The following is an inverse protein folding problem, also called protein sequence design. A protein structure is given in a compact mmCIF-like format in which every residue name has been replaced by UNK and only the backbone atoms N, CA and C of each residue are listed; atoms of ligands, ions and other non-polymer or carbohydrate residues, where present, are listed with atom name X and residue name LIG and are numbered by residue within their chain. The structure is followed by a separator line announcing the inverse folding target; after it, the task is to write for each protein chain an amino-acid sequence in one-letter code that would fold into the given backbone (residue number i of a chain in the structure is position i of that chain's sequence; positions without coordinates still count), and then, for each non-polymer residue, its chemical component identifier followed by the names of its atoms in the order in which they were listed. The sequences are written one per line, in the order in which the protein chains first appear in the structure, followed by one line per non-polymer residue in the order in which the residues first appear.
data_IF_236476297339
#
_entry.id   IF_236476297339
#
_cell.length_a   1.000
_cell.length_b   1.000
_cell.length_c   1.000
_cell.angle_alpha   90.00
_cell.angle_beta   90.00
_cell.angle_gamma   90.00
#
_symmetry.space_group_name_H-M   'P 1'
#
loop_
_entity.id
_entity.type
_entity.pdbx_description
1 polymer ?
#
# COMPACT_ATOMS: atom_id res chain seq x y z
N UNK A 1 -8.02 71.79 -18.66
CA UNK A 1 -7.32 70.91 -18.47
C UNK A 1 -6.88 70.11 -17.38
N UNK A 2 -7.73 68.90 -17.06
CA UNK A 2 -7.74 68.34 -15.92
C UNK A 2 -7.98 66.78 -16.10
N UNK A 3 -6.64 66.45 -15.27
CA UNK A 3 -6.44 64.51 -16.12
C UNK A 3 -6.68 64.17 -14.65
N UNK A 4 -7.57 62.93 -14.44
CA UNK A 4 -7.79 62.00 -13.62
C UNK A 4 -7.03 60.60 -13.67
N UNK A 5 -6.19 60.46 -12.88
CA UNK A 5 -5.38 59.05 -13.24
C UNK A 5 -5.99 57.36 -12.29
N UNK A 6 -6.33 57.21 -13.34
CA UNK A 6 -6.92 55.55 -12.28
C UNK A 6 -5.95 54.94 -12.11
N UNK A 7 -5.93 54.20 -10.82
CA UNK A 7 -4.90 53.22 -10.19
C UNK A 7 -5.64 52.03 -10.09
N UNK A 8 -5.47 51.24 -10.80
CA UNK A 8 -6.13 49.51 -10.93
C UNK A 8 -5.32 49.23 -9.86
N UNK A 9 -5.43 49.10 -8.82
CA UNK A 9 -5.31 47.88 -7.90
C UNK A 9 -5.76 46.42 -8.33
N UNK A 10 -4.55 45.35 -8.64
CA UNK A 10 -5.01 44.36 -8.79
C UNK A 10 -4.80 43.60 -7.25
N UNK A 11 -5.57 42.81 -6.79
CA UNK A 11 -5.70 42.55 -5.51
C UNK A 11 -5.67 40.70 -6.22
N UNK A 12 -4.54 40.27 -5.96
CA UNK A 12 -4.11 39.21 -6.38
C UNK A 12 -4.23 38.15 -5.01
N UNK A 13 -5.83 37.19 -5.41
CA UNK A 13 -6.41 36.81 -4.31
C UNK A 13 -4.90 35.60 -4.12
N UNK A 14 -4.01 35.28 -3.30
CA UNK A 14 -3.51 33.81 -3.35
C UNK A 14 -4.41 32.71 -2.99
N UNK A 15 -4.20 31.88 -3.35
CA UNK A 15 -5.28 30.57 -3.00
C UNK A 15 -4.86 29.84 -1.93
N UNK A 16 -5.64 30.12 -1.02
CA UNK A 16 -5.36 29.45 0.54
C UNK A 16 -4.99 28.04 0.15
N UNK A 17 -3.93 27.16 0.31
CA UNK A 17 -3.97 26.07 0.19
C UNK A 17 -4.73 25.54 1.83
N UNK A 18 -5.91 25.43 1.29
CA UNK A 18 -6.64 24.04 2.35
C UNK A 18 -5.83 22.84 2.29
N UNK A 19 -5.23 22.75 3.54
CA UNK A 19 -4.19 21.36 4.18
C UNK A 19 -5.78 20.51 4.00
N UNK A 20 -6.23 19.63 3.43
CA UNK A 20 -7.19 18.40 3.49
C UNK A 20 -6.68 17.89 4.53
N UNK A 21 -7.95 16.90 5.68
CA UNK A 21 -7.63 16.33 6.81
C UNK A 21 -6.39 14.92 5.52
N UNK A 22 -5.72 14.19 6.53
CA UNK A 22 -4.76 13.11 5.75
C UNK A 22 -6.02 11.90 5.97
N UNK A 23 -5.42 11.29 4.50
CA UNK A 23 -6.43 10.41 4.21
C UNK A 23 -6.24 9.04 5.00
N UNK A 24 -7.37 8.44 5.23
CA UNK A 24 -6.99 7.25 6.20
C UNK A 24 -7.59 6.02 5.23
N UNK A 25 -6.25 5.34 5.18
CA UNK A 25 -6.63 3.66 4.98
C UNK A 25 -7.30 2.50 5.39
N UNK A 26 -7.32 3.02 6.78
CA UNK A 26 -7.91 2.30 7.71
C UNK A 26 -9.35 2.41 7.85
N UNK A 27 -10.10 3.09 7.19
CA UNK A 27 -11.42 3.62 7.03
C UNK A 27 -12.00 3.22 5.31
N UNK A 28 -13.00 2.45 5.46
CA UNK A 28 -13.96 2.85 4.01
C UNK A 28 -14.77 4.10 3.66
N UNK A 29 -14.85 4.09 2.64
CA UNK A 29 -16.08 5.60 2.39
C UNK A 29 -17.19 5.39 2.84
N UNK A 30 -17.89 6.31 3.22
CA UNK A 30 -19.29 6.11 3.72
C UNK A 30 -20.26 6.41 3.02
N UNK A 31 -22.41 6.15 2.79
CA UNK A 31 -22.79 6.73 2.13
C UNK A 31 -23.03 5.55 1.22
N UNK A 32 -23.97 5.99 0.40
CA UNK A 32 -24.42 5.37 -0.83
C UNK A 32 -23.42 5.52 -2.23
N UNK A 33 -22.82 4.08 -2.34
CA UNK A 33 -21.65 4.53 -3.24
C UNK A 33 -21.54 3.10 -4.46
N UNK A 34 -21.10 3.61 -5.34
CA UNK A 34 -20.76 2.57 -6.92
C UNK A 34 -19.51 2.81 -7.14
N UNK A 35 -19.02 2.02 -8.21
CA UNK A 35 -17.79 2.29 -8.77
C UNK A 35 -17.99 2.22 -10.35
N UNK A 36 -17.37 3.70 -11.17
CA UNK A 36 -17.90 3.94 -12.12
C UNK A 36 -16.35 3.99 -12.79
N UNK A 37 -16.15 3.64 -13.84
CA UNK A 37 -15.21 3.47 -15.10
C UNK A 37 -15.60 3.75 -16.27
N UNK A 38 -15.14 5.26 -17.06
CA UNK A 38 -16.19 5.25 -18.50
C UNK A 38 -15.61 4.49 -19.05
N UNK A 39 -16.36 3.59 -19.82
CA UNK A 39 -16.62 3.50 -21.12
C UNK A 39 -16.71 1.41 -21.07
N UNK A 40 -16.68 1.07 -19.50
CA UNK A 40 -16.48 0.11 -18.69
C UNK A 40 -17.97 -0.53 -19.18
N UNK A 41 -18.23 -1.84 -19.37
CA UNK A 41 -19.47 -1.99 -19.41
C UNK A 41 -19.96 -3.07 -17.26
N UNK A 42 -20.78 -3.49 -17.39
CA UNK A 42 -21.54 -4.48 -16.45
C UNK A 42 -20.40 -5.41 -16.11
N UNK A 43 -20.63 -6.36 -17.20
CA UNK A 43 -19.55 -7.36 -17.55
C UNK A 43 -17.86 -7.40 -16.98
N UNK A 44 -16.99 -6.15 -17.17
CA UNK A 44 -16.20 -5.94 -16.34
C UNK A 44 -16.08 -5.40 -15.41
N UNK A 45 -17.10 -4.63 -14.85
CA UNK A 45 -17.48 -4.35 -13.58
C UNK A 45 -17.58 -5.44 -12.74
N UNK A 46 -18.40 -6.57 -12.88
CA UNK A 46 -18.72 -7.62 -12.33
C UNK A 46 -17.61 -8.70 -12.17
N UNK A 47 -17.14 -8.84 -13.22
CA UNK A 47 -15.66 -9.56 -13.28
C UNK A 47 -14.34 -9.16 -12.23
N UNK A 48 -14.27 -7.73 -12.68
CA UNK A 48 -13.18 -6.77 -11.65
C UNK A 48 -13.57 -6.86 -10.11
N UNK A 49 -14.95 -6.65 -9.90
CA UNK A 49 -15.08 -6.42 -8.35
C UNK A 49 -15.55 -8.14 -7.69
N UNK A 50 -15.97 -8.99 -8.45
CA UNK A 50 -15.54 -10.70 -7.97
C UNK A 50 -14.36 -10.65 -7.73
N UNK A 51 -13.10 -10.27 -8.84
CA UNK A 51 -11.86 -10.83 -8.47
C UNK A 51 -11.49 -9.75 -7.45
N UNK A 52 -11.73 -8.51 -6.81
CA UNK A 52 -11.09 -8.19 -5.86
C UNK A 52 -11.94 -8.94 -4.58
N UNK A 53 -12.79 -8.86 -4.74
CA UNK A 53 -13.62 -9.82 -3.17
C UNK A 53 -12.53 -11.31 -3.49
N UNK A 54 -12.55 -11.81 -4.29
CA UNK A 54 -12.07 -13.26 -4.11
C UNK A 54 -10.33 -12.98 -3.54
N UNK A 55 -9.89 -11.79 -4.16
CA UNK A 55 -8.72 -11.45 -3.70
C UNK A 55 -8.53 -11.38 -2.56
N UNK A 56 -9.42 -10.93 -1.38
CA UNK A 56 -9.76 -10.68 0.51
C UNK A 56 -9.54 -12.10 0.31
N UNK A 57 -10.59 -12.82 0.01
CA UNK A 57 -11.06 -13.88 0.15
C UNK A 57 -10.30 -15.04 0.77
N UNK A 58 -9.29 -14.70 -0.42
CA UNK A 58 -7.74 -15.51 -0.87
C UNK A 58 -6.49 -15.36 0.40
N UNK A 59 -7.11 -14.24 0.81
CA UNK A 59 -5.60 -13.53 1.90
C UNK A 59 -5.30 -14.63 2.90
N UNK A 60 -3.72 -14.51 3.45
CA UNK A 60 -3.26 -15.50 4.34
C UNK A 60 -3.50 -14.60 6.16
N UNK A 61 -3.98 -14.78 6.63
CA UNK A 61 -4.52 -14.75 8.16
C UNK A 61 -3.18 -14.44 8.75
N UNK A 62 -2.24 -13.63 9.24
CA UNK A 62 -1.91 -14.06 10.65
C UNK A 62 -2.72 -14.33 11.58
N UNK A 63 -2.19 -15.29 12.26
CA UNK A 63 -2.83 -16.18 13.61
C UNK A 63 -2.23 -14.18 14.28
N UNK A 64 -3.50 -14.70 15.33
CA UNK A 64 -3.51 -13.90 16.03
C UNK A 64 -2.27 -13.69 17.10
N UNK A 65 -1.42 -12.77 17.73
CA UNK A 65 -0.42 -13.11 18.90
C UNK A 65 -1.35 -13.47 19.82
N UNK A 66 -0.32 -14.38 20.67
CA UNK A 66 -1.38 -15.58 21.91
C UNK A 66 -1.56 -14.12 23.08
N UNK A 67 -2.66 -13.87 22.79
CA UNK A 67 -3.47 -13.04 24.22
C UNK A 67 -3.80 -14.40 25.33
N UNK A 68 -3.29 -14.09 25.84
CA UNK A 68 -3.10 -14.53 27.56
C UNK A 68 -4.48 -14.13 28.06
N UNK A 69 -5.98 -14.31 27.23
CA UNK A 69 -6.87 -13.98 27.78
C UNK A 69 -8.27 -15.04 27.45
N UNK A 70 -8.15 -15.19 28.78
CA UNK A 70 -8.99 -16.49 29.42
C UNK A 70 -10.29 -16.57 27.71
N UNK A 71 -11.57 -17.89 28.41
CA UNK A 71 -12.14 -17.85 27.57
C UNK A 71 -12.98 -17.16 27.45
N UNK A 72 -13.34 -15.92 28.30
CA UNK A 72 -13.84 -14.59 28.03
C UNK A 72 -13.24 -13.85 27.13
N UNK A 73 -11.77 -13.81 27.19
CA UNK A 73 -11.34 -12.88 26.09
C UNK A 73 -11.50 -13.24 24.79
N UNK A 74 -11.37 -14.82 24.64
CA UNK A 74 -11.45 -15.49 23.34
C UNK A 74 -12.75 -15.23 22.62
N UNK A 75 -13.96 -14.94 23.47
CA UNK A 75 -15.50 -14.79 22.94
C UNK A 75 -15.08 -12.82 22.51
N UNK A 76 -14.61 -12.38 23.16
CA UNK A 76 -14.58 -10.51 23.09
C UNK A 76 -13.58 -10.29 21.68
N UNK A 77 -12.60 -11.09 21.87
CA UNK A 77 -11.60 -11.00 20.81
C UNK A 77 -11.89 -11.61 19.35
N UNK A 78 -13.08 -13.03 19.59
CA UNK A 78 -13.59 -13.15 18.27
C UNK A 78 -14.80 -12.15 17.53
N UNK A 79 -15.31 -11.81 18.47
CA UNK A 79 -16.41 -10.75 17.97
C UNK A 79 -15.64 -9.00 17.47
N UNK A 80 -14.34 -9.00 18.19
CA UNK A 80 -14.16 -8.16 17.53
C UNK A 80 -13.32 -8.30 16.21
N UNK A 81 -13.09 -9.12 15.90
CA UNK A 81 -12.47 -9.75 14.44
C UNK A 81 -13.16 -9.89 13.56
N UNK A 82 -14.70 -10.70 14.16
CA UNK A 82 -15.98 -10.67 13.44
C UNK A 82 -16.20 -9.13 12.82
N UNK A 83 -15.91 -8.16 13.25
CA UNK A 83 -16.72 -6.97 13.36
C UNK A 83 -15.45 -6.10 12.44
N UNK A 84 -14.20 -6.71 13.09
CA UNK A 84 -12.86 -5.96 11.93
C UNK A 84 -12.96 -6.29 10.44
N UNK A 85 -13.05 -7.79 10.52
CA UNK A 85 -13.29 -8.48 9.06
C UNK A 85 -14.19 -7.91 8.23
N UNK A 86 -15.63 -7.37 9.01
CA UNK A 86 -16.27 -6.62 7.99
C UNK A 86 -15.71 -5.35 7.47
N UNK A 87 -14.82 -4.64 8.31
CA UNK A 87 -14.52 -3.38 8.03
C UNK A 87 -13.44 -3.44 6.85
N UNK A 88 -12.70 -4.65 7.17
CA UNK A 88 -11.36 -5.01 6.59
C UNK A 88 -12.07 -5.32 4.94
N UNK A 89 -12.78 -5.96 4.89
CA UNK A 89 -13.03 -6.76 3.39
C UNK A 89 -13.99 -5.11 2.69
N UNK A 90 -14.51 -4.66 3.23
CA UNK A 90 -15.62 -2.99 2.11
C UNK A 90 -13.67 -2.51 2.13
N UNK A 91 -12.94 -2.65 2.89
CA UNK A 91 -11.99 -1.50 3.15
C UNK A 91 -10.99 -2.02 1.65
N UNK A 92 -10.69 -3.02 1.60
CA UNK A 92 -9.92 -4.10 0.38
C UNK A 92 -10.34 -4.23 -0.69
N UNK A 93 -12.19 -4.05 -0.29
CA UNK A 93 -12.95 -4.15 -2.16
C UNK A 93 -12.63 -2.90 -2.39
N UNK A 94 -12.91 -1.87 -1.96
CA UNK A 94 -12.39 -0.32 -2.27
C UNK A 94 -10.86 0.06 -2.92
N UNK A 95 -10.06 -0.32 -1.99
CA UNK A 95 -8.46 -0.16 -1.87
C UNK A 95 -8.68 -0.86 -3.77
N UNK A 96 -9.04 -2.35 -3.96
CA UNK A 96 -8.39 -3.11 -5.07
C UNK A 96 -9.43 -2.57 -6.17
N UNK A 97 -10.46 -1.97 -6.25
CA UNK A 97 -11.37 -1.44 -7.28
C UNK A 97 -10.46 -0.20 -7.64
N UNK A 98 -10.14 0.61 -6.77
CA UNK A 98 -9.48 2.15 -7.15
C UNK A 98 -7.83 1.72 -7.51
N UNK A 99 -7.28 1.18 -7.20
CA UNK A 99 -5.94 0.68 -7.50
C UNK A 99 -6.27 0.19 -9.40
N UNK A 100 -6.96 -0.74 -9.24
CA UNK A 100 -7.64 -1.15 -10.54
C UNK A 100 -7.87 -0.02 -11.64
N UNK A 101 -8.30 0.92 -11.24
CA UNK A 101 -8.44 2.25 -12.09
C UNK A 101 -9.77 2.47 -11.93
N UNK A 102 -10.51 1.96 -11.06
CA UNK A 102 -12.10 2.58 -10.44
C UNK A 102 -12.01 3.64 -10.00
N UNK A 103 -13.36 4.96 -10.17
CA UNK A 103 -13.70 5.89 -9.71
C UNK A 103 -14.37 5.23 -8.39
N UNK A 104 -14.94 5.60 -7.45
CA UNK A 104 -15.61 5.46 -6.19
C UNK A 104 -16.55 6.71 -6.13
N UNK A 105 -17.62 6.50 -6.57
CA UNK A 105 -19.04 7.82 -6.40
C UNK A 105 -19.91 7.17 -5.89
N UNK A 106 -20.37 8.63 -5.19
CA UNK A 106 -21.35 8.75 -3.66
C UNK A 106 -22.69 9.07 -4.50
N UNK A 107 -23.42 8.40 -4.80
CA UNK A 107 -24.99 9.31 -4.74
C UNK A 107 -25.35 10.23 -3.58
N UNK A 108 -26.88 11.10 -3.71
CA UNK A 108 -27.14 11.99 -2.89
C UNK A 108 -27.95 10.67 -2.22
N UNK A 109 -28.11 10.75 -0.86
CA UNK A 109 -28.75 9.30 0.13
C UNK A 109 -29.71 9.16 0.12
N UNK A 110 -30.94 10.16 -0.97
CA UNK A 110 -32.33 9.63 -1.30
C UNK A 110 -32.51 9.06 -2.36
N UNK A 111 -31.69 9.35 -3.83
CA UNK A 111 -31.43 7.90 -4.86
C UNK A 111 -30.72 6.95 -4.44
N UNK A 112 -29.46 7.02 -3.61
CA UNK A 112 -28.96 5.92 -2.78
C UNK A 112 -30.01 4.98 -2.01
N UNK A 113 -30.57 5.52 -1.25
CA UNK A 113 -31.50 4.37 -0.54
C UNK A 113 -32.80 4.26 -1.72
N UNK A 114 -33.11 4.87 -2.60
CA UNK A 114 -34.56 4.14 -3.44
C UNK A 114 -34.13 2.99 -3.89
N UNK A 115 -31.99 3.38 -4.66
CA UNK A 115 -31.77 2.39 -5.47
C UNK A 115 -31.02 1.06 -4.42
N UNK A 116 -31.21 1.17 -3.58
CA UNK A 116 -30.78 0.09 -2.81
C UNK A 116 -31.79 -0.91 -2.28
N UNK A 117 -33.16 -0.35 -2.64
CA UNK A 117 -34.46 -1.01 -2.37
C UNK A 117 -35.00 -1.82 -3.51
N UNK A 118 -34.44 -1.36 -4.42
CA UNK A 118 -34.73 -2.43 -5.93
C UNK A 118 -34.07 -3.78 -5.88
N UNK A 119 -34.87 -4.67 -6.79
CA UNK A 119 -34.83 -5.68 -7.40
C UNK A 119 -33.14 -5.83 -7.63
N UNK A 120 -32.49 -6.79 -7.17
CA UNK A 120 -31.19 -6.71 -8.19
C UNK A 120 -31.17 -6.65 -9.68
N UNK A 121 -31.93 -7.20 -10.15
CA UNK A 121 -31.94 -7.29 -12.02
C UNK A 121 -32.59 -5.67 -12.35
N UNK A 122 -33.17 -4.95 -11.10
CA UNK A 122 -33.80 -3.78 -11.56
C UNK A 122 -32.79 -2.98 -11.43
N UNK A 123 -31.89 -2.73 -10.09
CA UNK A 123 -30.64 -2.58 -9.39
C UNK A 123 -29.30 -2.66 -10.74
N UNK A 124 -29.31 -3.68 -11.49
CA UNK A 124 -28.20 -3.76 -12.09
C UNK A 124 -29.04 -2.89 -13.60
N UNK A 125 -29.37 -2.95 -13.85
CA UNK A 125 -30.60 -2.04 -15.19
C UNK A 125 -30.12 -0.67 -15.10
N UNK A 126 -30.73 -0.23 -13.26
CA UNK A 126 -30.57 1.12 -13.00
C UNK A 126 -28.77 1.80 -12.82
N UNK A 127 -27.47 0.64 -12.62
CA UNK A 127 -26.28 1.12 -12.51
C UNK A 127 -25.94 0.77 -13.27
N UNK A 128 -26.38 0.16 -14.55
CA UNK A 128 -24.95 0.11 -15.51
C UNK A 128 -24.98 1.48 -16.44
N UNK A 129 -25.85 2.46 -16.18
CA UNK A 129 -25.65 3.74 -17.30
C UNK A 129 -24.62 4.72 -16.36
N UNK A 130 -24.81 4.29 -15.39
CA UNK A 130 -23.53 5.29 -14.14
C UNK A 130 -22.07 4.49 -13.86
N UNK A 131 -22.15 3.23 -14.32
CA UNK A 131 -20.61 2.21 -14.09
C UNK A 131 -20.23 2.93 -15.70
N UNK A 132 -20.89 3.18 -16.52
CA UNK A 132 -20.02 3.55 -17.79
C UNK A 132 -19.91 4.95 -17.75
N UNK A 133 -20.57 5.78 -17.65
CA UNK A 133 -20.55 7.71 -18.11
C UNK A 133 -19.26 7.87 -17.94
N UNK A 134 -18.68 8.56 -18.56
CA UNK A 134 -17.62 9.48 -18.83
C UNK A 134 -18.08 10.46 -17.34
N UNK A 135 -18.68 10.79 -17.27
CA UNK A 135 -19.49 12.13 -16.12
C UNK A 135 -20.32 11.08 -15.39
N UNK A 136 -19.71 10.59 -14.44
CA UNK A 136 -20.60 9.57 -13.24
C UNK A 136 -21.58 10.45 -12.54
N UNK A 137 -22.67 9.64 -12.22
CA UNK A 137 -23.73 10.29 -11.61
C UNK A 137 -23.37 10.55 -9.86
N UNK A 138 -23.51 11.65 -9.39
CA UNK A 138 -23.11 11.93 -8.07
C UNK A 138 -21.90 12.94 -7.90
N UNK A 139 -21.21 12.30 -6.43
CA UNK A 139 -19.74 12.66 -6.46
C UNK A 139 -18.71 11.68 -6.73
N UNK A 140 -17.48 12.11 -6.96
CA UNK A 140 -16.33 11.11 -7.31
C UNK A 140 -15.80 11.78 -5.80
N UNK A 141 -15.90 10.54 -4.75
CA UNK A 141 -15.42 10.64 -3.44
C UNK A 141 -13.97 10.42 -3.26
N UNK A 142 -13.90 9.08 -4.35
CA UNK A 142 -12.11 8.76 -4.31
C UNK A 142 -11.54 8.11 -5.63
N UNK A 143 -10.67 8.35 -6.03
CA UNK A 143 -9.46 7.79 -6.84
C UNK A 143 -8.34 7.14 -6.18
N UNK A 144 -7.88 6.40 -7.19
CA UNK A 144 -6.54 5.72 -6.73
C UNK A 144 -5.49 7.24 -6.69
N UNK A 145 -4.72 7.38 -6.00
CA UNK A 145 -4.02 8.81 -6.20
C UNK A 145 -2.41 8.19 -5.27
N UNK A 146 -2.13 7.08 -4.89
CA UNK A 146 -0.74 6.22 -4.17
C UNK A 146 -0.22 6.63 -2.94
N UNK A 147 -1.74 6.67 -2.06
CA UNK A 147 -1.84 7.11 -0.82
C UNK A 147 -0.70 6.62 -0.48
N UNK A 148 -0.51 5.38 0.17
CA UNK A 148 0.64 4.81 0.78
C UNK A 148 2.30 5.34 0.42
N UNK A 149 2.26 5.94 -0.82
CA UNK A 149 3.53 7.04 -0.23
C UNK A 149 3.61 8.31 0.17
N UNK A 150 2.80 8.60 0.95
CA UNK A 150 2.19 9.94 1.74
C UNK A 150 2.63 9.44 3.45
N UNK A 151 3.06 10.33 3.85
CA UNK A 151 3.64 10.15 5.75
C UNK A 151 2.70 10.57 5.99
N UNK A 152 1.94 11.21 6.08
CA UNK A 152 0.40 11.96 6.15
C UNK A 152 -0.89 10.71 6.29
N UNK A 153 -0.35 9.89 5.45
CA UNK A 153 -1.68 8.86 5.36
C UNK A 153 -1.77 8.16 6.95
N UNK A 154 -2.84 7.76 7.01
CA UNK A 154 -3.16 7.41 8.18
C UNK A 154 -3.19 5.72 8.01
N UNK A 155 -2.78 5.23 8.63
CA UNK A 155 -2.34 3.56 8.63
C UNK A 155 -1.62 3.17 9.62
N UNK A 156 -2.24 2.14 10.48
CA UNK A 156 -1.85 1.11 11.42
C UNK A 156 -2.83 1.30 12.65
N UNK A 157 -4.20 2.11 12.20
CA UNK A 157 -5.30 1.85 12.81
C UNK A 157 -5.57 0.59 12.99
N UNK A 158 -7.03 0.28 13.94
CA UNK A 158 -7.74 -0.47 13.97
C UNK A 158 -8.62 -0.16 12.99
N UNK A 159 -8.99 -1.19 12.02
CA UNK A 159 -10.30 -0.96 10.72
C UNK A 159 -11.58 -0.57 11.46
N UNK A 160 -12.11 0.83 10.61
CA UNK A 160 -13.19 1.71 11.50
C UNK A 160 -14.45 1.08 10.39
N UNK A 161 -15.60 0.82 10.76
CA UNK A 161 -16.51 0.19 9.94
C UNK A 161 -17.52 1.77 9.53
N UNK A 162 -17.36 1.77 7.81
CA UNK A 162 -18.57 3.11 7.80
C UNK A 162 -19.95 2.54 7.49
N UNK A 163 -20.63 3.87 8.07
CA UNK A 163 -22.03 3.68 7.59
C UNK A 163 -22.12 3.71 5.80
N UNK A 164 -22.22 2.63 5.47
CA UNK A 164 -22.03 2.78 4.20
C UNK A 164 -23.14 1.39 3.14
N UNK A 165 -23.82 1.86 2.48
CA UNK A 165 -24.18 1.00 1.23
C UNK A 165 -23.17 1.08 -0.02
N UNK A 166 -23.04 -0.18 -0.31
CA UNK A 166 -22.29 -0.25 -1.53
C UNK A 166 -22.93 -1.12 -2.65
N UNK A 167 -23.58 0.12 -3.49
CA UNK A 167 -24.80 -0.28 -3.95
C UNK A 167 -24.06 -1.56 -5.76
N UNK A 168 -23.21 -1.60 -5.96
CA UNK A 168 -21.93 -2.16 -7.08
C UNK A 168 -21.78 -3.82 -6.20
N UNK A 169 -21.87 -3.85 -5.05
CA UNK A 169 -21.75 -5.41 -4.29
C UNK A 169 -23.33 -5.36 -4.29
N UNK A 170 -24.34 -4.71 -4.02
CA UNK A 170 -25.78 -5.39 -4.38
C UNK A 170 -25.97 -5.89 -5.04
N UNK A 171 -25.77 -5.17 -6.60
CA UNK A 171 -25.92 -5.51 -7.96
C UNK A 171 -25.24 -7.53 -8.25
N UNK A 172 -24.63 -6.96 -7.87
CA UNK A 172 -23.72 -9.18 -7.69
C UNK A 172 -24.07 -9.82 -6.78
N UNK A 173 -25.02 -9.63 -5.54
CA UNK A 173 -25.51 -10.30 -4.35
C UNK A 173 -26.52 -11.41 -4.15
N UNK A 174 -27.36 -11.64 -5.38
CA UNK A 174 -28.56 -12.07 -5.01
C UNK A 174 -28.40 -13.70 -5.93
N UNK A 175 -27.32 -14.14 -6.69
CA UNK A 175 -27.89 -15.47 -7.13
C UNK A 175 -26.17 -16.16 -7.05
N UNK A 176 -25.59 -16.06 -5.98
CA UNK A 176 -24.09 -16.61 -6.07
C UNK A 176 -24.09 -17.15 -4.71
N UNK A 177 -24.47 -18.21 -4.65
CA UNK A 177 -23.93 -19.63 -2.99
C UNK A 177 -22.57 -19.79 -3.96
N UNK A 178 -21.88 -19.96 -4.87
CA UNK A 178 -20.98 -19.65 -5.26
C UNK A 178 -19.90 -18.32 -5.84
N UNK A 179 -19.88 -17.98 -4.97
CA UNK A 179 -18.62 -17.34 -4.16
C UNK A 179 -17.91 -18.71 -3.79
N UNK A 180 -17.52 -19.20 -4.02
CA UNK A 180 -16.52 -20.79 -3.71
C UNK A 180 -15.88 -19.90 -2.38
N UNK A 181 -15.79 -20.44 -1.29
CA UNK A 181 -14.56 -20.33 -0.28
C UNK A 181 -14.79 -19.03 0.49
N UNK A 182 -15.79 -18.53 1.12
CA UNK A 182 -15.41 -18.18 2.45
C UNK A 182 -15.24 -19.27 3.45
N UNK A 183 -15.73 -20.42 3.27
CA UNK A 183 -14.88 -21.60 3.90
C UNK A 183 -14.10 -22.01 4.42
N UNK A 184 -13.43 -21.70 3.65
CA UNK A 184 -12.20 -22.02 3.24
C UNK A 184 -10.76 -21.21 3.52
N UNK A 185 -10.71 -20.52 4.56
CA UNK A 185 -9.71 -19.42 5.44
C UNK A 185 -8.57 -20.95 5.19
N UNK A 186 -7.66 -20.39 4.34
CA UNK A 186 -6.12 -21.30 4.70
C UNK A 186 -5.89 -20.79 5.80
N UNK A 187 -6.21 -21.26 7.37
CA UNK A 187 -5.87 -21.35 8.62
C UNK A 187 -4.32 -22.27 8.77
N UNK A 188 -3.29 -21.13 8.27
CA UNK A 188 -2.01 -21.60 8.65
C UNK A 188 -1.76 -22.12 9.83
N UNK A 189 -1.67 -22.94 10.11
CA UNK A 189 -1.50 -23.87 11.67
C UNK A 189 -0.55 -23.43 12.46
N UNK A 190 -1.44 -22.81 13.99
CA UNK A 190 -0.25 -22.23 14.51
C UNK A 190 1.23 -22.92 14.66
N UNK A 191 1.46 -24.05 14.73
CA UNK A 191 3.11 -24.57 14.02
C UNK A 191 3.72 -24.08 12.80
N UNK A 192 2.78 -23.72 11.80
CA UNK A 192 3.32 -22.78 10.74
C UNK A 192 3.42 -21.74 10.81
N UNK A 193 2.72 -20.35 11.39
CA UNK A 193 2.63 -19.49 11.76
C UNK A 193 3.85 -19.01 12.66
N UNK A 194 4.32 -20.33 13.74
CA UNK A 194 5.35 -19.85 14.23
C UNK A 194 6.56 -20.28 13.94
N UNK A 195 6.16 -21.32 13.07
CA UNK A 195 7.58 -21.81 12.55
C UNK A 195 7.92 -20.62 11.36
N UNK A 196 7.22 -20.01 10.95
CA UNK A 196 7.17 -19.01 10.08
C UNK A 196 7.56 -17.78 10.91
N UNK A 197 7.30 -17.40 12.17
CA UNK A 197 8.02 -16.78 12.75
C UNK A 197 9.31 -16.55 13.22
N UNK A 198 9.94 -17.83 13.39
CA UNK A 198 10.88 -18.74 13.47
C UNK A 198 12.55 -18.29 12.35
N UNK A 199 11.40 -17.80 10.87
CA UNK A 199 12.71 -17.64 9.71
C UNK A 199 13.03 -16.12 10.32
N UNK A 200 13.91 -16.01 9.84
CA UNK A 200 15.17 -15.22 10.68
C UNK A 200 14.44 -13.60 9.87
N UNK A 201 14.52 -12.69 11.49
CA UNK A 201 14.51 -11.19 11.47
C UNK A 201 16.11 -11.36 11.17
N UNK A 202 16.02 -10.31 9.83
CA UNK A 202 17.51 -10.18 9.55
C UNK A 202 18.20 -8.22 9.94
N UNK A 203 18.28 -8.52 11.21
CA UNK A 203 18.63 -7.36 11.84
C UNK A 203 20.47 -6.34 11.09
N UNK A 204 19.68 -5.48 10.64
CA UNK A 204 20.34 -4.77 10.01
C UNK A 204 22.05 -4.49 10.88
N UNK A 205 23.32 -4.64 10.00
CA UNK A 205 24.23 -4.03 10.82
C UNK A 205 24.35 -2.46 10.59
N UNK A 206 24.42 -2.00 12.03
CA UNK A 206 24.33 -0.23 12.29
C UNK A 206 25.50 0.17 11.44
N UNK A 207 25.47 1.28 11.51
CA UNK A 207 26.11 2.11 10.31
C UNK A 207 27.71 2.54 10.94
N UNK A 208 27.80 2.47 12.24
CA UNK A 208 29.42 2.70 12.42
C UNK A 208 30.01 0.81 12.64
N UNK A 209 29.42 0.34 11.64
CA UNK A 209 29.94 -0.98 11.26
C UNK A 209 29.81 -1.67 9.59
N UNK A 210 29.72 -0.42 8.95
CA UNK A 210 30.01 -0.56 7.64
C UNK A 210 31.09 -0.67 7.34
N UNK A 211 32.39 -0.45 8.14
CA UNK A 211 33.84 -0.56 8.13
C UNK A 211 34.14 -2.07 8.26
N UNK A 212 33.03 -2.80 9.14
CA UNK A 212 32.98 -4.22 9.66
C UNK A 212 32.86 -5.16 8.22
N UNK A 213 33.28 -4.85 6.92
CA UNK A 213 33.21 -5.92 5.89
C UNK A 213 33.25 -7.56 5.78
N UNK A 214 32.24 -7.91 6.73
CA UNK A 214 32.08 -9.36 6.45
C UNK A 214 32.02 -9.84 4.90
N UNK A 215 33.03 -10.75 4.65
CA UNK A 215 33.00 -11.53 3.33
C UNK A 215 31.44 -11.82 2.89
N UNK A 216 31.08 -12.12 1.96
CA UNK A 216 29.79 -12.44 1.69
C UNK A 216 30.15 -13.70 0.97
N UNK A 217 29.55 -14.44 1.80
CA UNK A 217 29.21 -16.05 1.70
C UNK A 217 27.99 -15.98 0.09
N UNK A 218 28.78 -17.68 -0.43
CA UNK A 218 27.90 -18.01 -1.68
C UNK A 218 26.10 -17.86 -1.02
N UNK A 219 25.60 -17.14 -2.06
CA UNK A 219 24.17 -16.92 -2.15
C UNK A 219 23.44 -15.91 -1.68
N UNK A 220 24.58 -14.57 -0.96
CA UNK A 220 24.27 -13.71 -0.21
C UNK A 220 24.68 -12.27 -1.17
N UNK A 221 23.64 -11.17 -0.31
CA UNK A 221 23.99 -9.93 -1.04
C UNK A 221 24.09 -9.09 0.32
N UNK A 222 24.66 -8.18 -0.17
CA UNK A 222 24.69 -7.14 0.84
C UNK A 222 23.89 -5.62 0.02
N UNK A 223 22.83 -5.60 1.22
CA UNK A 223 22.17 -3.86 0.76
C UNK A 223 22.51 -3.03 1.21
N UNK A 224 22.59 -2.06 0.75
CA UNK A 224 22.90 -0.81 1.58
C UNK A 224 22.15 0.30 0.68
N UNK A 225 21.55 0.92 2.28
CA UNK A 225 20.62 2.17 1.77
C UNK A 225 20.55 3.22 2.74
N UNK A 226 20.08 4.14 2.66
CA UNK A 226 20.15 5.58 3.24
C UNK A 226 19.39 5.92 3.57
N UNK A 227 18.65 6.75 5.00
CA UNK A 227 17.84 7.39 5.49
C UNK A 227 17.86 8.77 5.72
N UNK A 228 17.09 9.80 4.77
CA UNK A 228 17.30 10.72 5.24
C UNK A 228 15.66 11.63 5.95
N UNK A 229 15.70 11.57 7.33
CA UNK A 229 14.62 11.79 7.93
C UNK A 229 14.38 12.96 8.74
N UNK A 230 13.26 13.85 9.07
CA UNK A 230 13.20 14.83 10.60
C UNK A 230 13.50 14.49 11.24
N UNK A 231 13.45 13.40 12.12
CA UNK A 231 12.54 12.46 13.30
C UNK A 231 13.62 12.03 13.60
N UNK A 232 13.80 10.98 14.47
CA UNK A 232 15.26 10.33 14.69
C UNK A 232 14.26 9.01 14.96
N UNK A 233 13.49 8.63 15.02
CA UNK A 233 13.17 7.41 14.96
C UNK A 233 11.09 6.91 13.98
N UNK A 234 11.53 6.56 12.85
CA UNK A 234 10.28 5.74 11.81
C UNK A 234 10.70 4.75 11.45
N UNK A 235 10.07 3.54 11.37
CA UNK A 235 10.25 2.45 10.13
C UNK A 235 9.39 2.91 9.66
N UNK A 236 10.26 3.17 7.80
CA UNK A 236 9.90 3.34 6.79
C UNK A 236 9.32 2.24 5.87
N UNK A 237 9.86 1.56 5.79
CA UNK A 237 9.19 0.35 4.90
C UNK A 237 9.92 -1.19 5.26
N UNK A 238 9.15 -2.31 4.76
CA UNK A 238 9.63 -3.61 5.64
C UNK A 238 9.50 -3.94 3.75
N UNK A 239 10.26 -5.01 3.57
CA UNK A 239 11.04 -5.84 3.13
C UNK A 239 10.81 -6.93 3.18
N UNK A 240 10.23 -7.92 1.80
CA UNK A 240 9.80 -9.80 1.97
C UNK A 240 11.15 -9.66 0.74
N UNK A 241 11.93 -10.87 1.12
CA UNK A 241 12.14 -12.11 -0.31
C UNK A 241 11.16 -12.93 -0.74
N UNK A 242 10.95 -13.05 -2.00
CA UNK A 242 10.21 -14.16 -2.39
C UNK A 242 11.01 -14.77 -3.16
N UNK A 243 11.56 -15.96 -2.21
CA UNK A 243 12.56 -17.16 -2.34
C UNK A 243 11.67 -17.89 -2.83
N UNK A 244 10.18 -18.22 -2.52
CA UNK A 244 9.15 -18.87 -3.08
C UNK A 244 8.44 -19.01 -4.09
N UNK A 245 7.75 -18.54 -5.13
CA UNK A 245 6.21 -18.24 -5.31
C UNK A 245 4.81 -18.99 -4.70
N UNK A 246 5.17 -19.87 -4.29
CA UNK A 246 4.30 -21.11 -3.15
C UNK A 246 4.81 -20.61 -1.54
N UNK A 247 5.37 -19.34 -1.29
CA UNK A 247 5.78 -18.96 0.14
C UNK A 247 5.36 -17.58 0.02
N UNK A 248 3.74 -17.22 -0.05
CA UNK A 248 3.89 -15.96 0.27
C UNK A 248 3.71 -15.29 0.95
N UNK A 249 3.93 -15.60 2.22
CA UNK A 249 4.81 -14.91 3.72
C UNK A 249 6.47 -14.46 3.15
N UNK A 250 6.85 -14.87 2.64
CA UNK A 250 8.76 -14.72 2.17
C UNK A 250 9.51 -15.41 3.41
N UNK A 251 10.58 -15.86 2.94
CA UNK A 251 10.84 -16.27 4.49
C UNK A 251 12.01 -15.57 4.90
N UNK A 252 12.24 -14.57 3.95
CA UNK A 252 13.11 -13.44 5.02
C UNK A 252 12.41 -12.26 4.43
N UNK A 253 12.75 -11.15 5.71
CA UNK A 253 12.31 -9.94 5.41
C UNK A 253 13.29 -8.74 6.42
N UNK A 254 13.38 -7.88 6.00
CA UNK A 254 14.49 -6.79 6.67
C UNK A 254 13.24 -5.36 6.43
N UNK A 255 13.30 -4.25 7.85
CA UNK A 255 12.94 -3.17 8.19
C UNK A 255 14.09 -1.97 7.62
N UNK A 256 13.35 -0.96 6.88
CA UNK A 256 14.19 0.06 6.25
C UNK A 256 13.72 1.22 7.68
N UNK A 257 14.53 1.68 8.89
CA UNK A 257 14.06 2.44 9.92
C UNK A 257 15.23 3.95 10.03
N UNK A 258 14.18 4.74 10.11
CA UNK A 258 15.24 6.27 11.06
C UNK A 258 15.68 6.33 12.24
N UNK A 259 17.30 6.04 12.26
CA UNK A 259 17.61 5.54 13.91
C UNK A 259 17.86 6.92 14.79
N UNK A 260 18.26 6.96 16.17
CA UNK A 260 19.01 7.38 16.91
C UNK A 260 20.53 8.09 16.25
N UNK A 261 21.18 7.36 16.06
CA UNK A 261 22.69 7.20 14.79
C UNK A 261 22.71 8.16 13.51
N UNK A 262 21.79 8.85 13.37
CA UNK A 262 21.94 9.71 12.43
C UNK A 262 22.68 10.70 12.83
N UNK A 263 23.88 10.75 11.04
CA UNK A 263 24.25 12.18 11.14
C UNK A 263 23.30 13.55 10.88
N UNK A 264 23.93 14.53 12.02
CA UNK A 264 23.11 15.66 11.46
C UNK A 264 23.42 16.20 10.33
N UNK A 265 22.73 16.69 9.69
CA UNK A 265 22.93 17.71 8.48
C UNK A 265 23.02 19.09 8.16
N UNK A 266 23.26 20.15 8.00
CA UNK A 266 23.11 21.81 7.89
C UNK A 266 21.91 21.83 7.95
N UNK A 267 20.85 21.55 7.50
CA UNK A 267 19.41 21.50 7.11
C UNK A 267 18.24 21.27 8.43
N UNK A 268 19.57 21.23 9.82
CA UNK A 268 18.79 20.10 10.37
C UNK A 268 17.98 19.04 10.81
N UNK A 269 18.15 18.13 9.29
CA UNK A 269 17.50 16.81 8.97
C UNK A 269 18.64 16.19 9.56
N UNK A 270 18.29 14.31 9.46
CA UNK A 270 19.15 13.76 9.79
C UNK A 270 19.55 12.48 8.71
N UNK A 271 20.50 12.13 8.38
CA UNK A 271 21.33 10.78 7.43
C UNK A 271 21.79 9.56 8.41
N UNK A 272 21.13 8.88 7.95
CA UNK A 272 21.72 7.42 8.43
C UNK A 272 21.89 6.50 7.04
N UNK A 273 22.93 5.95 7.11
CA UNK A 273 23.11 4.37 6.23
C UNK A 273 23.49 3.09 7.00
N UNK A 274 22.74 2.50 6.23
CA UNK A 274 22.46 1.00 6.42
C UNK A 274 23.26 -0.10 5.89
N UNK A 275 23.70 -1.30 6.07
CA UNK A 275 23.77 -2.44 5.87
C UNK A 275 23.39 -3.77 6.08
N UNK A 276 22.70 -4.01 5.16
CA UNK A 276 21.95 -5.88 5.50
C UNK A 276 22.43 -6.77 5.12
N UNK A 277 23.08 -7.98 5.53
CA UNK A 277 22.95 -9.23 4.71
C UNK A 277 21.94 -9.88 4.01
N UNK A 278 21.59 -10.32 3.18
CA UNK A 278 20.49 -11.26 2.79
C UNK A 278 20.44 -12.19 2.15
N UNK A 279 20.17 -13.02 1.48
CA UNK A 279 19.39 -13.91 0.06
C UNK A 279 19.57 -13.29 -1.32
N UNK A 280 20.31 -13.41 -2.01
CA UNK A 280 20.41 -13.52 -3.42
C UNK A 280 18.54 -13.77 -3.62
N UNK A 281 17.71 -13.08 -5.04
CA UNK A 281 16.71 -12.90 -5.22
C UNK A 281 15.85 -11.75 -5.60
N UNK A 282 14.38 -12.07 -5.65
CA UNK A 282 13.85 -11.32 -5.94
C UNK A 282 12.79 -10.23 -4.57
N UNK A 283 13.02 -9.19 -4.13
CA UNK A 283 12.72 -8.22 -2.92
C UNK A 283 11.79 -7.68 -3.71
N UNK A 284 10.89 -7.23 -2.50
CA UNK A 284 9.58 -6.31 -2.67
C UNK A 284 9.27 -6.01 -1.81
N UNK A 285 8.49 -4.43 -1.51
CA UNK A 285 8.59 -3.90 -0.59
C UNK A 285 7.03 -3.93 -0.14
N UNK A 286 6.79 -4.45 0.74
CA UNK A 286 5.30 -5.08 1.57
C UNK A 286 4.47 -3.85 2.08
N UNK A 287 5.12 -3.35 3.00
CA UNK A 287 4.94 -1.76 3.41
C UNK A 287 5.15 -1.16 5.08
N UNK A 288 5.26 -0.40 5.15
CA UNK A 288 5.72 0.34 6.46
C UNK A 288 5.16 -0.27 7.77
N UNK A 289 3.95 -1.16 7.77
CA UNK A 289 3.64 -1.88 9.51
C UNK A 289 2.86 -3.22 8.57
N UNK A 290 3.11 -4.16 9.58
CA UNK A 290 2.42 -5.40 9.67
C UNK A 290 1.00 -5.15 9.14
N UNK A 291 0.18 -3.99 9.57
CA UNK A 291 -1.25 -3.84 9.14
C UNK A 291 -1.91 -3.69 8.01
N UNK A 292 -0.49 -3.46 6.51
CA UNK A 292 -0.55 -2.32 5.34
C UNK A 292 0.20 -3.87 4.28
N UNK A 293 -0.21 -4.20 3.83
CA UNK A 293 0.27 -5.03 2.39
C UNK A 293 0.21 -4.64 0.95
N UNK A 294 1.41 -4.07 0.42
CA UNK A 294 1.22 -3.33 -0.99
C UNK A 294 1.36 -4.48 -2.03
N UNK A 295 0.23 -5.68 -1.86
CA UNK A 295 -0.42 -6.85 -2.82
C UNK A 295 -0.35 -6.43 -4.19
N UNK A 296 -1.02 -5.29 -4.16
CA UNK A 296 -1.76 -4.86 -5.79
C UNK A 296 -0.84 -4.42 -6.24
N UNK A 297 0.53 -4.39 -6.46
CA UNK A 297 1.84 -3.89 -7.42
C UNK A 297 2.77 -2.69 -6.28
N UNK A 298 3.64 -3.64 -5.70
CA UNK A 298 4.51 -3.29 -4.77
C UNK A 298 6.15 -3.14 -5.83
N UNK A 299 6.55 -1.93 -5.42
CA UNK A 299 8.03 -1.44 -5.94
C UNK A 299 9.16 -2.90 -5.60
N UNK A 300 9.82 -3.74 -6.12
CA UNK A 300 10.60 -4.54 -6.65
C UNK A 300 11.68 -3.93 -7.17
N UNK A 301 12.83 -5.01 -7.22
CA UNK A 301 14.44 -5.27 -7.24
C UNK A 301 14.59 -6.39 -7.66
N UNK A 302 16.03 -7.13 -7.66
CA UNK A 302 16.29 -8.42 -7.89
C UNK A 302 17.83 -8.05 -7.15
N UNK A 303 17.98 -9.00 -6.40
CA UNK A 303 19.18 -8.87 -5.36
C UNK A 303 20.68 -10.45 -6.26
N UNK A 304 21.27 -9.82 -6.56
CA UNK A 304 22.24 -10.46 -7.59
C UNK A 304 23.39 -11.18 -6.35
N UNK A 305 23.14 -12.70 -6.63
CA UNK A 305 24.74 -13.12 -5.33
C UNK A 305 25.82 -12.49 -6.04
N UNK A 306 26.30 -12.70 -4.24
CA UNK A 306 27.75 -12.13 -4.13
C UNK A 306 27.83 -10.51 -4.96
N UNK A 307 26.61 -9.84 -4.59
CA UNK A 307 26.94 -8.31 -5.04
C UNK A 307 26.83 -7.48 -4.40
N UNK A 308 27.41 -6.11 -3.91
CA UNK A 308 26.83 -5.16 -3.19
C UNK A 308 25.89 -4.11 -3.48
N UNK A 309 24.59 -4.49 -3.05
CA UNK A 309 23.90 -2.98 -3.92
C UNK A 309 23.30 -2.54 -2.72
N UNK A 310 22.96 -0.73 -3.81
CA UNK A 310 22.42 0.64 -2.97
C UNK A 310 21.13 0.45 -3.32
N UNK A 311 19.98 0.06 -2.56
CA UNK A 311 18.67 0.64 -2.97
C UNK A 311 18.37 1.57 -2.56
N UNK A 312 19.11 3.09 -2.51
CA UNK A 312 18.70 4.67 -2.76
C UNK A 312 18.89 4.84 -1.23
N UNK A 313 18.42 5.83 -1.56
CA UNK A 313 18.35 7.26 0.07
C UNK A 313 16.56 7.47 -0.17
N UNK A 314 16.64 6.66 0.54
CA UNK A 314 14.79 6.77 1.30
C UNK A 314 15.00 8.36 2.08
N UNK A 315 14.20 9.66 1.11
CA UNK A 315 13.75 10.70 1.79
C UNK A 315 12.34 10.96 2.28
N UNK A 316 12.48 10.51 3.73
CA UNK A 316 11.34 11.21 4.68
C UNK A 316 11.44 13.00 5.61
N UNK A 317 11.97 13.49 4.44
CA UNK A 317 11.47 15.09 5.22
C UNK A 317 10.35 15.75 4.13
N UNK A 318 10.18 15.53 3.10
CA UNK A 318 8.97 15.46 2.52
C UNK A 318 7.91 14.80 2.67
N UNK A 319 6.49 15.14 2.36
CA UNK A 319 5.43 14.61 3.08
C UNK A 319 5.12 13.12 2.16
N UNK A 320 6.85 13.04 0.88
CA UNK A 320 5.98 11.93 0.01
C UNK A 320 7.63 11.27 0.25
N UNK A 321 7.34 9.64 0.25
CA UNK A 321 8.50 8.91 0.94
C UNK A 321 8.74 8.42 -0.60
N UNK A 322 10.31 9.52 -0.53
CA UNK A 322 11.15 9.60 -1.91
C UNK A 322 12.29 8.77 -1.86
N UNK A 323 12.37 7.88 -2.89
CA UNK A 323 13.60 7.06 -3.17
C UNK A 323 14.63 7.69 -4.55
N UNK A 324 15.64 8.08 -3.89
CA UNK A 324 16.52 8.43 -5.04
C UNK A 324 17.70 7.84 -5.02
N UNK A 325 17.68 7.48 -6.43
CA UNK A 325 19.18 6.24 -6.65
C UNK A 325 20.29 7.09 -6.78
N UNK A 326 20.77 8.73 -6.17
CA UNK A 326 21.94 9.56 -6.39
C UNK A 326 22.76 9.11 -5.67
N UNK A 327 23.57 8.41 -5.28
CA UNK A 327 24.70 7.86 -4.55
C UNK A 327 25.68 9.28 -4.01
N UNK A 328 25.26 10.16 -3.71
CA UNK A 328 26.49 11.43 -3.81
C UNK A 328 26.71 11.45 -1.95
N UNK A 329 24.71 11.11 -1.52
CA UNK A 329 24.80 11.20 -0.17
C UNK A 329 25.10 9.89 0.52
N UNK A 330 26.20 9.10 -0.34
CA UNK A 330 26.68 7.88 0.06
C UNK A 330 27.93 7.27 -0.37
N UNK A 331 28.42 8.53 -1.24
CA UNK A 331 29.84 8.18 -1.50
C UNK A 331 31.27 8.04 -0.47
N UNK A 332 30.96 9.02 0.13
CA UNK A 332 32.14 9.08 1.18
C UNK A 332 31.89 8.26 2.58
N UNK A 333 31.23 7.47 2.49
CA UNK A 333 30.53 6.49 3.78
C UNK A 333 31.31 4.78 2.92
N UNK A 334 30.96 4.41 1.22
CA UNK A 334 31.57 3.84 1.12
C UNK A 334 33.21 3.79 0.68
N UNK A 335 33.34 4.86 0.12
CA UNK A 335 35.04 5.54 -0.17
C UNK A 335 35.93 4.73 1.47
N UNK A 336 35.35 5.43 2.34
CA UNK A 336 36.01 5.20 4.21
C UNK A 336 35.80 3.70 4.18
N UNK A 337 34.60 2.64 3.72
CA UNK A 337 34.81 1.79 4.41
C UNK A 337 34.97 0.11 2.86
N UNK A 338 35.62 1.29 1.81
CA UNK A 338 36.45 0.28 1.06
C UNK A 338 35.38 -0.31 -0.04
N UNK A 339 34.03 -0.49 0.09
CA UNK A 339 32.95 -1.03 -0.45
C UNK A 339 32.48 -0.29 -1.55
N UNK A 340 32.37 -0.96 -2.17
CA UNK A 340 31.40 -0.71 -3.54
C UNK A 340 30.49 -1.38 -4.36
N UNK A 341 29.46 -0.72 -4.02
CA UNK A 341 27.98 -0.73 -4.29
C UNK A 341 27.68 -0.12 -6.02
N UNK A 342 26.88 -1.01 -6.06
CA UNK A 342 26.18 -0.19 -7.39
C UNK A 342 24.52 -0.36 -7.10
N UNK A 343 23.78 0.71 -7.65
CA UNK A 343 22.18 0.63 -7.45
C UNK A 343 21.44 -0.32 -7.98
N UNK A 344 20.60 -0.21 -7.08
CA UNK A 344 19.55 -1.73 -7.96
C UNK A 344 18.62 -1.48 -9.08
N UNK A 345 18.18 -2.02 -9.91
CA UNK A 345 16.91 -1.37 -10.76
C UNK A 345 15.71 -2.16 -9.90
N UNK A 346 15.14 -0.82 -9.50
CA UNK A 346 13.88 -0.72 -9.19
C UNK A 346 12.68 -0.70 -10.23
N UNK A 347 11.60 -1.51 -9.94
CA UNK A 347 10.42 -1.94 -11.06
C UNK A 347 9.28 -1.83 -9.64
N UNK A 348 8.06 -0.81 -10.65
CA UNK A 348 7.08 -1.16 -9.50
C UNK A 348 5.93 -2.25 -10.48
N UNK A 349 5.07 -2.73 -9.51
CA UNK A 349 3.93 -3.45 -10.37
C UNK A 349 4.07 -5.14 -9.61
N UNK A 350 4.66 -5.37 -8.88
CA UNK A 350 4.85 -6.67 -8.40
C UNK A 350 3.70 -7.21 -7.75
N UNK A 351 2.93 -8.10 -8.01
CA UNK A 351 1.89 -8.63 -7.25
C UNK A 351 2.08 -9.74 -7.37
N UNK A 352 1.70 -10.01 -5.36
CA UNK A 352 1.17 -11.19 -4.99
C UNK A 352 0.51 -11.91 -4.09
N UNK A 353 -0.06 -12.78 -3.55
CA UNK A 353 -0.87 -13.16 -2.60
C UNK A 353 -1.29 -12.29 -1.59
N UNK A 354 -2.29 -11.39 -1.19
CA UNK A 354 -2.29 -10.26 -0.10
C UNK A 354 -2.48 -11.77 1.34
N UNK A 355 -2.07 -10.55 2.23
CA UNK A 355 -2.17 -11.06 3.73
C UNK A 355 -4.01 -10.18 3.76
N UNK A 356 -4.47 -11.08 4.81
CA UNK A 356 -5.81 -10.63 5.36
C UNK A 356 -5.58 -9.47 5.84
N UNK A 357 -4.74 -8.35 6.13
CA UNK A 357 -4.64 -6.87 6.45
C UNK A 357 -5.53 -5.84 5.45
N UNK A 358 -4.48 -4.82 5.53
CA UNK A 358 -5.20 -3.77 4.57
C UNK A 358 -3.85 -4.30 3.08
N UNK A 359 -5.01 -4.58 2.30
CA UNK A 359 -4.37 -4.86 0.86
C UNK A 359 -4.40 -3.16 0.20
N UNK A 360 -3.23 -3.04 -0.64
CA UNK A 360 -3.22 -1.58 -1.14
C UNK A 360 -1.81 -1.81 -2.22
N UNK A 361 -1.73 -0.73 -3.37
CA UNK A 361 -0.57 -0.74 -4.52
C UNK A 361 0.24 0.63 -3.92
N UNK A 362 1.42 0.45 -4.16
CA UNK A 362 2.68 1.54 -3.67
C UNK A 362 3.83 1.83 -5.27
N UNK A 363 3.39 3.20 -5.54
CA UNK A 363 4.43 3.37 -6.56
C UNK A 363 5.30 4.21 -6.45
N UNK A 364 6.77 3.57 -6.53
CA UNK A 364 7.87 4.81 -6.45
C UNK A 364 8.13 5.71 -7.78
N UNK A 365 8.17 7.25 -7.86
CA UNK A 365 8.40 7.62 -8.77
C UNK A 365 9.33 7.98 -9.58
N UNK A 366 9.37 7.97 -10.85
CA UNK A 366 10.31 7.70 -11.53
C UNK A 366 10.66 6.11 -12.86
N UNK A 367 10.40 5.53 -11.79
CA UNK A 367 10.91 4.23 -11.71
C UNK A 367 9.92 3.62 -12.72
N UNK A 368 10.31 2.16 -13.63
CA UNK A 368 9.72 1.34 -14.80
C UNK A 368 8.48 0.15 -13.95
N UNK A 369 7.66 -0.03 -14.83
CA UNK A 369 6.49 -0.82 -14.62
C UNK A 369 7.05 -2.10 -14.88
N UNK A 370 6.81 -3.23 -14.43
CA UNK A 370 6.39 -4.76 -14.97
C UNK A 370 5.93 -4.90 -15.89
N UNK A 371 6.00 -5.46 -17.51
CA UNK A 371 5.25 -5.48 -18.37
C UNK A 371 3.72 -5.63 -18.43
N UNK A 372 3.08 -6.04 -17.78
CA UNK A 372 1.94 -6.87 -17.27
C UNK A 372 1.11 -6.15 -16.04
N UNK A 373 1.68 -5.53 -15.32
CA UNK A 373 1.07 -4.84 -14.28
C UNK A 373 0.37 -3.61 -14.99
N UNK A 374 -0.80 -3.80 -15.36
CA UNK A 374 -1.94 -2.77 -15.37
C UNK A 374 -3.33 -1.77 -14.48
N UNK A 375 -2.44 -1.77 -12.78
CA UNK A 375 -3.41 -1.21 -11.90
C UNK A 375 -2.49 -0.24 -11.45
N UNK A 376 -2.85 0.34 -10.42
CA UNK A 376 -1.97 2.11 -9.71
C UNK A 376 -2.35 2.87 -10.88
N UNK A 377 -0.96 3.80 -11.26
CA UNK A 377 -1.11 4.78 -12.03
C UNK A 377 -1.29 3.94 -13.48
N UNK A 378 -1.07 3.05 -14.08
CA UNK A 378 -1.47 2.34 -15.34
C UNK A 378 -2.46 1.95 -15.33
N UNK A 379 -3.25 2.17 -14.30
CA UNK A 379 -4.90 1.26 -14.53
C UNK A 379 -5.32 2.98 -14.84
N UNK A 380 -4.98 3.95 -14.70
CA UNK A 380 -5.37 5.35 -14.79
C UNK A 380 -5.39 5.45 -16.65
N UNK A 381 -4.48 4.99 -17.08
CA UNK A 381 -3.63 5.42 -18.03
C UNK A 381 -4.06 4.97 -19.48
N UNK A 382 -5.12 3.46 -19.30
CA UNK A 382 -5.94 2.80 -20.22
C UNK A 382 -7.48 3.40 -20.17
N UNK A 383 -7.62 4.71 -19.55
CA UNK A 383 -8.93 4.90 -19.53
C UNK A 383 -9.05 5.79 -21.06
#
# INVERSE_FOLDING_TARGET
MQYIKWIFALCATLPSIVSGAPFDLTKATSGYLYFNLAGADMARHDGELKNCISHWASGIRPEPAPYTAGIVGIIVIDSMNAHWEGARKDINIEHCMVAKGWQLVRLPDEEGERLAKLPRNELVQALSPYVSAEQPKGEIVRTWKNETIYQSTLIGKSPEPAKRTLLSALAISADNPEIPGITSIHEVTRKEAHEARKRQHIFGIKTNKLVEATALQPGQVRLIYSVRSSKKKRQILTFIERSDPSDPMGSNFFGVFGERDALPLPDGTFLSHRSVLVPAGLWFVQGPLVNLDNCLGAPSFEAKDGTTAYLGTFDTTTDKIGVSMDMTMINEALSQSGIGATPVQWQNGFTYPCRQTLMYALEFEGFPFLENYKWGSQGRKSR
#
